data_IF_385681462604
#
_entry.id   IF_385681462604
#
_cell.length_a   1.000
_cell.length_b   1.000
_cell.length_c   1.000
_cell.angle_alpha   90.00
_cell.angle_beta   90.00
_cell.angle_gamma   90.00
#
_symmetry.space_group_name_H-M   'P 1'
#
loop_
_entity.id
_entity.type
_entity.pdbx_description
1 polymer ?
#
# COMPACT_ATOMS: atom_id res chain seq x y z
N UNK A 1 16.13 4.49 -6.75
CA UNK A 1 14.41 3.87 -6.73
C UNK A 1 13.74 4.60 -7.38
N UNK A 2 12.68 4.45 -8.09
CA UNK A 2 11.78 5.08 -8.72
C UNK A 2 10.32 5.11 -7.54
N UNK A 3 9.86 6.38 -7.10
CA UNK A 3 8.53 6.53 -6.19
C UNK A 3 7.91 7.42 -7.19
N UNK A 4 6.27 6.65 -6.52
CA UNK A 4 5.00 7.07 -7.56
C UNK A 4 4.34 7.34 -6.24
N UNK A 5 4.05 8.57 -6.45
CA UNK A 5 2.75 8.86 -5.42
C UNK A 5 1.28 9.30 -6.08
N UNK A 6 0.60 8.60 -5.61
CA UNK A 6 -1.08 8.65 -6.23
C UNK A 6 -2.02 9.42 -5.72
N UNK A 7 -2.16 10.71 -5.55
CA UNK A 7 -2.56 11.68 -4.83
C UNK A 7 -4.04 12.75 -5.55
N UNK A 8 -5.02 12.53 -5.23
CA UNK A 8 -5.76 13.39 -5.53
C UNK A 8 -6.97 14.19 -4.41
N UNK A 9 -7.10 15.06 -4.40
CA UNK A 9 -8.38 16.00 -2.95
C UNK A 9 -9.65 15.12 -3.53
N UNK A 10 -10.27 14.70 -4.25
CA UNK A 10 -11.28 13.95 -4.36
C UNK A 10 -11.58 12.69 -4.19
N UNK A 11 -12.31 12.39 -3.30
CA UNK A 11 -12.88 10.43 -3.43
C UNK A 11 -13.35 9.97 -4.55
N UNK A 12 -13.20 9.01 -4.53
CA UNK A 12 -13.57 7.81 -5.46
C UNK A 12 -13.12 8.01 -7.15
N UNK A 13 -11.96 8.89 -6.97
CA UNK A 13 -11.27 9.11 -8.30
C UNK A 13 -10.19 7.60 -8.96
N UNK A 14 -10.10 6.81 -8.32
CA UNK A 14 -9.18 5.89 -8.49
C UNK A 14 -7.92 5.75 -7.99
N UNK A 15 -8.03 6.24 -7.97
CA UNK A 15 -6.11 6.28 -6.75
C UNK A 15 -5.59 5.39 -6.04
N UNK A 16 -6.68 4.19 -5.35
CA UNK A 16 -6.14 3.52 -5.00
C UNK A 16 -5.77 2.32 -5.91
N UNK A 17 -6.49 1.95 -6.76
CA UNK A 17 -7.23 0.96 -7.93
C UNK A 17 -5.57 1.57 -8.91
N UNK A 18 -5.10 2.71 -9.05
CA UNK A 18 -4.35 2.81 -10.03
C UNK A 18 -3.19 2.50 -9.31
N UNK A 19 -3.15 2.53 -8.03
CA UNK A 19 -1.59 2.09 -7.41
C UNK A 19 -1.51 0.52 -7.49
N UNK A 20 -2.69 0.05 -6.99
CA UNK A 20 -2.44 -1.57 -7.18
C UNK A 20 -2.23 -1.95 -8.39
N UNK A 21 -3.14 -1.51 -9.30
CA UNK A 21 -2.51 -2.05 -10.87
C UNK A 21 -0.98 -1.76 -11.27
N UNK A 22 -0.51 -0.21 -11.27
CA UNK A 22 0.21 -0.10 -11.14
C UNK A 22 1.55 -1.42 -10.50
N UNK A 23 1.17 -1.48 -9.28
CA UNK A 23 2.41 -2.27 -8.25
C UNK A 23 2.17 -3.75 -8.83
N UNK A 24 0.81 -4.30 -9.09
CA UNK A 24 0.85 -5.66 -9.83
C UNK A 24 1.52 -6.06 -11.09
N UNK A 25 1.44 -4.66 -12.03
CA UNK A 25 2.31 -4.73 -13.10
C UNK A 25 3.68 -5.01 -13.21
N UNK A 26 4.42 -4.12 -12.09
CA UNK A 26 5.98 -4.23 -12.33
C UNK A 26 6.37 -5.06 -11.11
N UNK A 27 4.78 -6.13 -10.13
CA UNK A 27 5.55 -7.47 -9.67
C UNK A 27 5.75 -8.51 -10.62
N UNK A 28 4.57 -8.18 -11.62
CA UNK A 28 4.60 -9.33 -12.52
C UNK A 28 5.70 -9.29 -13.37
N UNK A 29 6.64 -8.17 -13.54
CA UNK A 29 7.52 -7.82 -14.42
C UNK A 29 9.41 -8.04 -13.40
N UNK A 30 8.88 -9.04 -12.21
CA UNK A 30 9.70 -9.64 -11.40
C UNK A 30 10.75 -8.26 -10.99
N UNK A 31 9.88 -7.42 -11.17
CA UNK A 31 10.27 -5.43 -10.29
C UNK A 31 10.20 -5.98 -8.46
N UNK A 32 11.16 -5.71 -7.61
CA UNK A 32 10.45 -5.38 -6.19
C UNK A 32 10.10 -4.19 -5.84
N UNK A 33 8.87 -4.28 -5.46
CA UNK A 33 7.86 -3.16 -5.47
C UNK A 33 7.49 -3.38 -4.20
N UNK A 34 6.87 -2.04 -3.50
CA UNK A 34 6.34 -1.64 -2.25
C UNK A 34 5.44 -1.00 -2.51
N UNK A 35 3.94 -0.89 -1.85
CA UNK A 35 3.16 -0.82 -1.55
C UNK A 35 2.97 -0.22 0.21
N UNK A 36 2.78 1.12 0.23
CA UNK A 36 2.43 2.30 0.92
C UNK A 36 0.56 3.08 1.15
N UNK A 37 0.44 2.30 2.07
CA UNK A 37 -1.01 3.03 2.22
C UNK A 37 -1.16 4.12 3.08
N UNK A 38 -1.02 5.05 2.94
CA UNK A 38 -1.44 6.68 3.77
C UNK A 38 -2.62 7.29 3.81
N UNK A 39 -4.11 5.95 3.12
CA UNK A 39 -5.17 6.72 3.61
C UNK A 39 -5.62 5.66 5.08
N UNK A 40 -6.38 6.34 5.70
CA UNK A 40 -6.62 5.98 6.93
C UNK A 40 -7.91 4.68 7.03
N UNK A 41 -8.68 5.02 5.63
CA UNK A 41 -9.68 3.81 4.92
C UNK A 41 -9.21 2.93 4.31
N UNK A 42 -7.73 2.57 4.32
CA UNK A 42 -7.23 0.89 4.53
C UNK A 42 -7.81 0.35 3.03
N UNK A 43 -8.15 1.26 2.23
CA UNK A 43 -8.77 0.06 0.92
C UNK A 43 -7.32 -0.76 0.05
N UNK A 44 -6.21 -0.44 0.19
CA UNK A 44 -5.02 -1.00 -0.52
C UNK A 44 -5.54 -2.58 -0.06
N UNK A 45 -5.17 -2.85 1.41
CA UNK A 45 -5.15 -4.14 2.19
C UNK A 45 -6.43 -4.87 1.51
N UNK A 46 -7.94 -4.65 1.11
CA UNK A 46 -9.29 -5.07 0.74
C UNK A 46 -8.60 -5.22 -0.77
N UNK A 47 -7.74 -4.67 -1.38
CA UNK A 47 -7.66 -5.03 -2.87
C UNK A 47 -6.79 -6.45 -2.83
N UNK A 48 -6.17 -6.84 -1.95
CA UNK A 48 -5.62 -8.20 -1.77
C UNK A 48 -6.12 -8.80 -1.27
N UNK A 49 -7.09 -9.11 -0.64
CA UNK A 49 -8.12 -9.89 0.29
C UNK A 49 -7.36 -10.10 1.58
N UNK A 50 -6.82 -8.66 2.19
CA UNK A 50 -6.10 -8.62 3.57
C UNK A 50 -7.08 -8.01 4.77
N UNK A 51 -7.33 -8.50 5.83
CA UNK A 51 -8.04 -6.98 7.06
C UNK A 51 -7.20 -6.03 6.72
N UNK A 52 -7.99 -5.20 6.98
CA UNK A 52 -7.24 -3.79 7.40
C UNK A 52 -6.51 -3.64 8.62
N UNK A 53 -5.32 -3.21 9.17
CA UNK A 53 -4.55 -2.62 10.11
C UNK A 53 -4.12 -1.51 9.97
N UNK A 54 -3.37 -1.23 10.99
CA UNK A 54 -3.10 0.24 11.14
C UNK A 54 -1.36 0.31 10.88
N UNK A 55 -0.74 -0.43 10.04
CA UNK A 55 0.76 -1.10 9.85
C UNK A 55 1.48 -0.09 9.95
N UNK A 56 1.06 0.97 8.87
CA UNK A 56 2.38 2.08 8.45
C UNK A 56 2.18 3.16 10.04
N UNK A 57 0.77 3.33 10.85
CA UNK A 57 0.52 4.07 12.06
C UNK A 57 1.57 3.50 13.15
N UNK A 58 1.50 1.89 13.28
CA UNK A 58 2.32 1.17 14.73
C UNK A 58 3.82 1.03 13.75
N UNK A 59 4.33 1.56 12.81
CA UNK A 59 6.05 1.53 12.48
C UNK A 59 6.34 3.03 12.77
N UNK A 60 5.63 3.97 12.24
CA UNK A 60 5.96 5.38 12.02
C UNK A 60 5.72 5.56 13.45
N UNK A 61 4.49 5.35 14.09
CA UNK A 61 4.34 6.39 15.53
C UNK A 61 4.25 5.56 16.70
N UNK A 62 4.22 4.49 16.18
CA UNK A 62 4.37 3.62 18.01
C UNK A 62 5.82 2.77 17.66
N UNK A 63 6.23 2.90 17.14
CA UNK A 63 7.62 2.58 16.78
C UNK A 63 8.20 0.93 17.01
N UNK A 64 6.95 0.13 16.44
CA UNK A 64 6.97 -1.11 15.89
C UNK A 64 8.04 -1.59 14.82
N UNK A 65 8.61 -2.64 15.11
CA UNK A 65 9.58 -3.34 14.02
C UNK A 65 9.04 -3.23 12.81
N UNK A 66 9.43 -2.97 11.50
CA UNK A 66 8.85 -3.19 10.22
C UNK A 66 8.47 -4.62 10.14
N UNK A 67 9.89 -5.66 10.68
CA UNK A 67 9.24 -6.85 10.34
C UNK A 67 7.69 -7.72 11.01
N UNK A 68 7.21 -6.58 12.22
CA UNK A 68 5.85 -6.83 13.28
C UNK A 68 4.76 -6.40 12.32
N UNK A 69 5.25 -5.73 11.02
CA UNK A 69 4.02 -4.94 10.42
C UNK A 69 3.81 -4.86 8.98
N UNK A 70 4.71 -5.42 8.03
CA UNK A 70 4.65 -5.70 6.79
C UNK A 70 3.75 -6.51 7.08
N UNK A 71 3.46 -6.65 5.16
CA UNK A 71 2.34 -8.07 4.52
C UNK A 71 2.97 -7.96 3.32
N UNK A 72 3.79 -9.39 3.28
CA UNK A 72 4.31 -9.90 1.65
C UNK A 72 3.02 -10.68 0.98
N UNK A 73 3.11 -10.11 0.08
CA UNK A 73 1.89 -10.78 -1.11
C UNK A 73 2.76 -11.18 -2.03
N UNK A 74 2.10 -12.29 -2.50
CA UNK A 74 2.21 -13.51 -3.70
C UNK A 74 2.18 -12.52 -5.22
#
# INVERSE_FOLDING_TARGET
>A
MIIFAFANQKGGVGKTTSAVTLADGLASLKQRTLLVDLDPQGHLALSFGLEKAPGLYRWMVLGEQLDAVKVEIR
#
